data_IF_164220860035
#
_entry.id   IF_164220860035
#
_cell.length_a   1.000
_cell.length_b   1.000
_cell.length_c   1.000
_cell.angle_alpha   90.00
_cell.angle_beta   90.00
_cell.angle_gamma   90.00
#
_symmetry.space_group_name_H-M   'P 1'
#
loop_
_entity.id
_entity.type
_entity.pdbx_description
1 polymer ?
#
# COMPACT_ATOMS: atom_id res chain seq x y z
N UNK A 1 15.42 -10.68 -3.65
CA UNK A 1 15.82 -9.92 -3.87
C UNK A 1 16.94 -9.25 -2.21
N UNK A 2 17.86 -9.51 -2.31
CA UNK A 2 18.66 -9.20 -0.95
C UNK A 2 19.52 -8.16 -0.36
N UNK A 3 18.62 -7.61 0.05
CA UNK A 3 18.95 -6.37 0.80
C UNK A 3 19.20 -6.30 2.34
N UNK A 4 20.81 -5.82 2.46
CA UNK A 4 21.57 -5.15 3.02
C UNK A 4 21.65 -4.27 3.54
N UNK A 5 21.09 -3.96 4.95
CA UNK A 5 21.10 -2.95 5.87
C UNK A 5 21.83 -2.76 7.12
N UNK A 6 22.77 -1.55 6.62
CA UNK A 6 23.49 -0.94 8.06
C UNK A 6 22.65 -0.02 9.30
N UNK A 7 22.56 -0.98 10.43
CA UNK A 7 22.49 0.02 11.60
C UNK A 7 23.51 0.57 12.20
N UNK A 8 23.65 1.88 12.18
CA UNK A 8 24.73 2.55 13.30
C UNK A 8 23.79 3.16 14.62
N UNK A 9 24.68 2.21 15.63
CA UNK A 9 23.38 2.62 16.89
C UNK A 9 24.90 3.70 17.50
N UNK A 10 24.30 5.02 17.93
CA UNK A 10 24.50 5.90 18.57
C UNK A 10 24.18 6.20 19.57
N UNK A 11 24.88 6.53 21.12
CA UNK A 11 24.50 6.65 22.31
C UNK A 11 23.79 7.97 22.61
N UNK A 12 23.05 7.46 23.39
CA UNK A 12 21.80 9.26 23.97
C UNK A 12 22.69 10.50 24.28
N UNK A 13 24.10 9.94 24.51
CA UNK A 13 25.22 11.17 25.33
C UNK A 13 25.50 11.72 23.58
N UNK A 14 25.60 11.22 22.37
CA UNK A 14 26.53 12.20 21.14
C UNK A 14 27.88 11.45 20.93
N UNK A 15 28.42 10.64 22.34
CA UNK A 15 29.40 9.89 21.76
C UNK A 15 29.61 8.90 21.30
N UNK A 16 30.35 8.59 19.66
CA UNK A 16 30.40 7.43 19.06
C UNK A 16 31.36 6.19 19.71
N UNK A 17 31.06 5.73 20.62
CA UNK A 17 31.73 4.52 21.72
C UNK A 17 31.79 3.34 20.22
N UNK A 18 33.37 3.40 19.72
CA UNK A 18 33.27 2.49 18.95
C UNK A 18 33.16 2.09 17.21
N UNK A 19 33.63 1.54 16.47
CA UNK A 19 32.74 0.81 15.67
C UNK A 19 33.28 -0.54 15.91
N UNK A 20 31.98 -0.90 16.78
CA UNK A 20 31.53 -2.38 16.58
C UNK A 20 31.30 -2.42 15.58
N UNK A 21 31.87 -3.86 14.98
CA UNK A 21 31.33 -4.43 13.84
C UNK A 21 30.34 -4.62 13.04
N UNK A 22 30.23 -3.93 11.74
CA UNK A 22 28.84 -3.26 10.92
C UNK A 22 27.99 -4.71 11.26
N UNK A 23 26.66 -4.58 12.08
CA UNK A 23 26.25 -6.22 11.93
C UNK A 23 25.12 -5.58 10.36
N UNK A 24 26.19 -6.84 9.80
CA UNK A 24 24.75 -6.87 8.62
C UNK A 24 24.12 -7.57 8.88
N UNK A 25 22.64 -6.91 9.10
CA UNK A 25 21.69 -7.62 9.05
C UNK A 25 21.08 -8.40 7.85
N UNK A 26 20.95 -9.18 7.23
CA UNK A 26 20.70 -9.65 6.12
C UNK A 26 19.26 -10.62 6.19
N UNK A 27 18.38 -10.04 5.16
CA UNK A 27 17.04 -10.38 5.24
C UNK A 27 16.91 -10.76 3.81
N UNK A 28 15.97 -11.96 4.17
CA UNK A 28 15.74 -12.85 2.95
C UNK A 28 14.16 -13.09 2.95
N UNK A 29 13.45 -12.66 1.71
CA UNK A 29 12.28 -12.29 0.90
C UNK A 29 11.89 -13.24 0.28
N UNK A 30 10.67 -13.55 0.32
CA UNK A 30 10.07 -14.45 -1.08
C UNK A 30 8.96 -14.04 -0.85
N UNK A 31 7.81 -14.48 -2.29
CA UNK A 31 6.71 -14.65 -2.23
C UNK A 31 6.11 -15.18 -3.10
N UNK A 32 5.12 -15.73 -3.04
CA UNK A 32 4.18 -16.65 -4.35
C UNK A 32 2.99 -15.15 -4.18
N UNK A 33 2.42 -15.40 -6.01
CA UNK A 33 1.28 -14.72 -5.75
C UNK A 33 0.27 -15.75 -7.17
N UNK A 34 -0.55 -15.83 -7.03
CA UNK A 34 -1.68 -16.59 -8.17
C UNK A 34 -3.13 -15.29 -8.42
N UNK A 35 -2.81 -15.28 -9.50
CA UNK A 35 -3.99 -14.59 -10.09
C UNK A 35 -4.88 -14.84 -11.12
N UNK A 36 -6.25 -14.97 -10.86
CA UNK A 36 -7.62 -15.21 -12.05
C UNK A 36 -7.87 -14.52 -12.25
N UNK A 37 -8.47 -14.23 -13.73
CA UNK A 37 -9.98 -13.53 -13.93
C UNK A 37 -10.79 -14.18 -15.22
N UNK A 38 -11.59 -13.46 -14.30
CA UNK A 38 -12.72 -14.70 -15.22
C UNK A 38 -13.64 -13.84 -16.04
N UNK A 39 -13.94 -13.77 -16.87
CA UNK A 39 -15.11 -12.87 -17.82
C UNK A 39 -16.84 -13.74 -17.44
N UNK A 40 -17.39 -12.67 -16.91
CA UNK A 40 -18.82 -12.40 -16.49
C UNK A 40 -19.87 -11.94 -17.75
N UNK A 41 -19.53 -11.87 -18.35
CA UNK A 41 -20.30 -10.96 -19.83
C UNK A 41 -19.41 -10.26 -20.69
N UNK A 42 -19.84 -9.67 -21.31
CA UNK A 42 -18.89 -8.37 -22.55
C UNK A 42 -18.44 -7.32 -21.84
N UNK A 43 -18.81 -7.02 -20.66
CA UNK A 43 -18.05 -5.50 -19.61
C UNK A 43 -17.87 -5.98 -18.62
N UNK A 44 -17.97 -7.20 -18.32
CA UNK A 44 -17.72 -7.56 -16.56
C UNK A 44 -16.76 -8.79 -16.57
N UNK A 45 -15.49 -8.33 -15.64
CA UNK A 45 -14.73 -9.64 -15.06
C UNK A 45 -14.63 -10.01 -13.62
N UNK A 46 -14.42 -11.35 -13.33
CA UNK A 46 -14.25 -11.76 -11.64
C UNK A 46 -12.84 -11.88 -11.80
N UNK A 47 -12.28 -10.99 -10.45
CA UNK A 47 -10.89 -10.99 -10.42
C UNK A 47 -10.58 -11.75 -8.63
N UNK A 48 -9.30 -12.80 -8.81
CA UNK A 48 -9.64 -13.03 -7.51
C UNK A 48 -7.61 -12.91 -7.75
N UNK A 49 -7.49 -12.51 -6.36
CA UNK A 49 -5.89 -13.05 -6.37
C UNK A 49 -5.25 -13.24 -4.97
N UNK A 50 -4.29 -14.07 -4.64
CA UNK A 50 -3.50 -14.74 -3.49
C UNK A 50 -2.44 -14.39 -3.57
N UNK A 51 -2.17 -14.06 -2.63
CA UNK A 51 -0.27 -13.50 -2.51
C UNK A 51 -0.31 -14.39 -0.87
N UNK A 52 1.05 -14.47 -0.98
CA UNK A 52 2.10 -15.04 0.78
C UNK A 52 3.38 -14.32 0.33
N UNK A 53 3.45 -14.17 1.06
CA UNK A 53 5.12 -13.95 1.56
C UNK A 53 5.75 -13.84 2.75
N UNK A 54 6.71 -14.13 2.79
CA UNK A 54 7.92 -14.36 3.89
C UNK A 54 8.77 -13.64 4.23
N UNK A 55 8.79 -12.95 5.02
CA UNK A 55 10.75 -12.19 5.57
C UNK A 55 11.34 -12.64 6.62
N UNK A 56 12.81 -13.36 5.98
CA UNK A 56 13.17 -13.99 7.19
C UNK A 56 14.54 -12.99 7.65
N UNK A 57 15.11 -12.85 9.09
CA UNK A 57 15.98 -11.70 9.47
C UNK A 57 16.78 -12.49 10.07
N UNK A 58 18.36 -12.69 9.21
CA UNK A 58 19.68 -13.75 9.83
C UNK A 58 19.69 -13.29 11.19
N UNK A 59 19.68 -12.38 11.86
CA UNK A 59 20.10 -11.93 12.82
C UNK A 59 19.37 -11.69 14.15
N UNK A 60 18.52 -11.00 13.77
CA UNK A 60 16.99 -10.71 14.69
C UNK A 60 16.12 -11.30 14.13
N UNK A 61 15.73 -12.25 14.64
CA UNK A 61 14.29 -13.39 14.41
C UNK A 61 12.98 -12.72 14.95
N UNK A 62 13.23 -11.39 15.50
CA UNK A 62 12.36 -11.24 16.26
C UNK A 62 11.46 -10.29 15.10
N UNK A 63 11.87 -9.99 14.26
CA UNK A 63 11.59 -9.17 12.74
C UNK A 63 11.15 -10.46 11.52
N UNK A 64 11.64 -11.57 12.11
CA UNK A 64 10.45 -12.41 11.02
C UNK A 64 8.95 -12.61 10.91
N UNK A 65 8.41 -12.39 9.91
CA UNK A 65 7.14 -12.35 9.05
C UNK A 65 6.28 -13.28 7.92
N UNK A 66 5.25 -13.71 8.22
CA UNK A 66 4.48 -14.50 7.08
C UNK A 66 3.33 -13.61 6.83
N UNK A 67 2.70 -13.20 5.61
CA UNK A 67 1.53 -12.74 5.00
C UNK A 67 0.96 -13.94 4.49
N UNK A 68 -0.35 -13.41 4.54
CA UNK A 68 -1.42 -14.17 3.71
C UNK A 68 -2.36 -12.99 3.18
N UNK A 69 -2.36 -12.67 1.93
CA UNK A 69 -3.72 -12.02 1.23
C UNK A 69 -4.41 -12.60 0.07
N UNK A 70 -5.92 -12.02 0.41
CA UNK A 70 -6.56 -12.87 -1.04
C UNK A 70 -7.58 -11.25 -0.93
N UNK A 71 -7.72 -11.20 -2.29
CA UNK A 71 -8.25 -10.01 -2.78
C UNK A 71 -9.67 -10.59 -3.46
N UNK A 72 -10.62 -10.30 -3.53
CA UNK A 72 -11.63 -10.86 -4.80
C UNK A 72 -12.38 -9.05 -5.07
N UNK A 73 -12.05 -9.52 -5.93
CA UNK A 73 -12.59 -7.48 -7.06
C UNK A 73 -13.50 -8.02 -8.57
N UNK A 74 -14.76 -7.40 -8.99
CA UNK A 74 -15.39 -7.18 -9.75
C UNK A 74 -15.26 -6.12 -10.39
N UNK A 75 -14.24 -6.00 -11.87
CA UNK A 75 -14.14 -4.77 -13.12
C UNK A 75 -15.24 -5.02 -14.06
N UNK A 76 -16.07 -4.12 -13.70
CA UNK A 76 -16.83 -3.88 -14.85
C UNK A 76 -17.06 -2.35 -15.14
N UNK A 77 -18.09 -2.46 -16.60
CA UNK A 77 -18.35 -1.00 -17.11
C UNK A 77 -19.69 -0.42 -17.08
N UNK A 78 -20.18 0.25 -16.28
CA UNK A 78 -21.41 1.08 -16.01
C UNK A 78 -21.34 2.49 -16.88
N UNK A 79 -22.67 2.77 -17.80
CA UNK A 79 -22.69 4.09 -18.32
C UNK A 79 -21.39 4.84 -19.15
N UNK A 80 -20.74 3.66 -19.51
CA UNK A 80 -19.46 4.67 -19.97
C UNK A 80 -18.14 4.52 -18.94
N UNK A 81 -18.07 4.52 -17.85
CA UNK A 81 -17.51 4.31 -16.89
C UNK A 81 -16.69 3.25 -16.14
N UNK A 82 -15.67 2.73 -15.85
CA UNK A 82 -15.09 1.36 -15.50
C UNK A 82 -15.00 1.36 -14.13
N UNK A 83 -15.71 0.57 -13.08
CA UNK A 83 -15.81 0.39 -12.03
C UNK A 83 -15.37 -1.15 -11.45
N UNK A 84 -14.67 -1.01 -10.91
CA UNK A 84 -13.83 -1.93 -9.16
C UNK A 84 -14.10 -2.24 -8.29
N UNK A 85 -15.23 -2.64 -7.74
CA UNK A 85 -15.51 -3.03 -6.20
C UNK A 85 -14.17 -3.92 -6.04
N UNK A 86 -13.95 -4.18 -4.85
CA UNK A 86 -13.01 -5.17 -4.21
C UNK A 86 -13.79 -5.43 -2.55
N UNK A 87 -13.09 -6.47 -2.26
CA UNK A 87 -12.50 -7.25 -0.67
C UNK A 87 -11.83 -7.76 -0.71
N UNK A 88 -10.77 -7.46 0.42
CA UNK A 88 -9.20 -7.83 0.54
C UNK A 88 -9.43 -8.73 1.96
N UNK A 89 -8.91 -9.39 2.23
CA UNK A 89 -8.81 -10.49 3.64
C UNK A 89 -7.24 -10.39 3.62
N UNK A 90 -6.65 -10.26 4.44
CA UNK A 90 -4.83 -10.86 4.96
C UNK A 90 -4.37 -10.96 6.55
N UNK A 91 -3.73 -11.41 6.88
CA UNK A 91 -3.32 -12.02 7.89
C UNK A 91 -1.75 -12.32 7.70
N UNK A 92 -0.83 -11.30 8.86
CA UNK A 92 0.07 -11.69 9.02
C UNK A 92 0.61 -12.15 10.32
N UNK A 93 1.46 -12.98 10.32
CA UNK A 93 2.23 -13.56 11.83
C UNK A 93 3.60 -12.72 11.79
N UNK A 94 3.73 -12.46 12.96
CA UNK A 94 4.90 -12.06 13.38
C UNK A 94 5.53 -12.94 14.22
N UNK A 95 7.53 -13.15 14.24
CA UNK A 95 7.58 -13.97 15.44
C UNK A 95 7.56 -13.99 16.78
N UNK A 96 7.62 -12.69 17.19
CA UNK A 96 6.90 -11.79 18.31
C UNK A 96 5.42 -11.89 18.72
N UNK A 97 4.52 -12.80 18.22
CA UNK A 97 3.55 -13.42 18.60
C UNK A 97 2.30 -11.91 18.51
N UNK A 98 3.00 -11.38 17.70
CA UNK A 98 1.96 -9.87 17.35
C UNK A 98 1.11 -10.14 15.99
N UNK A 99 0.70 -11.22 15.87
CA UNK A 99 -0.51 -10.96 14.65
C UNK A 99 -1.14 -10.23 14.62
N UNK A 100 -1.74 -10.25 13.17
CA UNK A 100 -2.50 -9.46 12.74
C UNK A 100 -3.22 -9.50 11.43
N UNK A 101 -4.70 -9.29 11.87
CA UNK A 101 -5.59 -9.79 10.96
C UNK A 101 -6.21 -8.61 10.56
N UNK A 102 -6.87 -8.05 9.07
CA UNK A 102 -7.38 -7.27 8.52
C UNK A 102 -8.30 -7.50 7.18
N UNK A 103 -9.39 -6.88 7.33
CA UNK A 103 -10.55 -7.01 6.52
C UNK A 103 -10.62 -5.87 5.81
N UNK A 104 -10.91 -5.44 4.19
CA UNK A 104 -10.80 -4.13 3.45
C UNK A 104 -12.19 -4.25 2.34
N UNK A 105 -12.31 -2.80 2.36
CA UNK A 105 -13.01 -3.32 0.81
C UNK A 105 -13.19 -1.41 0.26
N UNK A 106 -13.27 -2.04 -0.82
CA UNK A 106 -12.96 -0.88 -1.65
C UNK A 106 -13.60 -0.71 -3.38
N UNK A 107 -13.82 0.90 -3.53
CA UNK A 107 -14.00 0.46 -5.15
C UNK A 107 -13.18 1.76 -5.67
N UNK A 108 -12.56 1.38 -6.66
CA UNK A 108 -11.98 2.18 -7.85
C UNK A 108 -12.77 2.27 -8.54
N UNK A 109 -12.66 3.51 -9.76
CA UNK A 109 -13.61 3.70 -10.83
C UNK A 109 -12.96 5.16 -11.92
N UNK A 110 -13.18 4.70 -13.28
CA UNK A 110 -12.26 5.59 -13.77
C UNK A 110 -13.09 5.68 -15.62
N UNK A 111 -13.16 7.11 -15.68
CA UNK A 111 -13.65 7.53 -16.57
C UNK A 111 -13.43 8.78 -17.41
N UNK A 112 -13.58 8.64 -18.76
CA UNK A 112 -12.61 9.62 -19.75
C UNK A 112 -14.13 11.07 -19.69
N UNK A 113 -13.29 12.13 -20.32
CA UNK A 113 -14.55 13.14 -21.00
C UNK A 113 -13.43 13.92 -21.70
N UNK A 114 -14.35 13.83 -23.43
CA UNK A 114 -13.52 13.70 -24.53
C UNK A 114 -12.26 12.83 -24.62
N UNK A 115 -11.47 13.36 -25.63
CA UNK A 115 -9.86 12.25 -26.21
C UNK A 115 -9.15 13.09 -24.86
N UNK A 116 -9.16 14.04 -23.97
CA UNK A 116 -8.63 14.55 -23.34
C UNK A 116 -7.99 14.77 -21.75
N UNK A 117 -9.21 14.48 -21.52
CA UNK A 117 -9.09 13.99 -19.91
C UNK A 117 -9.42 12.75 -19.15
N UNK A 118 -8.82 12.34 -18.35
CA UNK A 118 -8.83 10.82 -18.09
C UNK A 118 -8.87 11.44 -15.95
N UNK A 119 -10.24 10.53 -15.79
CA UNK A 119 -10.49 10.66 -13.88
C UNK A 119 -10.43 9.22 -13.51
N UNK A 120 -9.74 9.13 -12.46
CA UNK A 120 -9.44 7.65 -12.07
C UNK A 120 -9.86 8.12 -9.93
N UNK A 121 -11.03 7.90 -9.61
CA UNK A 121 -11.49 8.00 -8.26
C UNK A 121 -11.14 6.67 -7.63
N UNK A 122 -11.12 6.64 -5.69
CA UNK A 122 -11.28 5.30 -5.08
C UNK A 122 -11.46 5.61 -3.64
N UNK A 123 -12.17 5.25 -3.18
CA UNK A 123 -12.24 4.66 -1.63
C UNK A 123 -11.95 3.57 -1.14
N UNK A 124 -11.78 3.26 -0.23
CA UNK A 124 -11.23 1.79 0.63
C UNK A 124 -11.46 2.06 2.02
N UNK A 125 -11.79 1.18 2.61
CA UNK A 125 -11.85 0.88 4.34
C UNK A 125 -11.40 -0.16 4.62
N UNK A 126 -10.55 -0.18 5.72
CA UNK A 126 -9.87 -1.48 6.10
C UNK A 126 -10.47 -1.91 7.82
N UNK A 127 -10.41 -2.86 8.71
CA UNK A 127 -10.30 -3.26 9.78
C UNK A 127 -9.57 -3.86 9.86
N UNK A 128 -8.52 -3.28 11.06
CA UNK A 128 -7.45 -4.37 11.02
C UNK A 128 -7.28 -4.50 12.55
N UNK A 129 -7.58 -6.05 13.19
CA UNK A 129 -7.23 -6.12 14.70
C UNK A 129 -6.24 -7.44 14.82
N UNK A 130 -5.10 -6.71 15.74
CA UNK A 130 -4.29 -7.13 16.15
C UNK A 130 -4.56 -8.35 17.00
N UNK A 131 -4.34 -9.96 17.33
CA UNK A 131 -3.94 -10.93 17.83
C UNK A 131 -3.07 -10.84 18.98
N UNK A 132 -3.80 -10.70 20.75
CA UNK A 132 -3.24 -10.92 21.67
C UNK A 132 -2.83 -12.33 22.46
N UNK A 133 -2.05 -12.69 22.32
CA UNK A 133 -2.02 -14.06 23.21
C UNK A 133 -0.91 -13.43 24.33
N UNK A 134 -0.23 -12.56 24.37
CA UNK A 134 0.45 -12.17 25.12
C UNK A 134 0.20 -10.86 26.39
N UNK A 135 0.71 -10.82 27.16
CA UNK A 135 0.44 -9.64 28.39
C UNK A 135 1.57 -8.61 27.90
N UNK A 136 1.96 -8.61 26.68
CA UNK A 136 2.40 -7.43 26.16
C UNK A 136 1.72 -6.03 25.41
N UNK A 137 1.79 -5.09 26.02
CA UNK A 137 0.69 -3.92 25.64
C UNK A 137 0.82 -3.35 24.25
N UNK A 138 1.87 -3.52 23.40
CA UNK A 138 2.36 -2.86 22.63
C UNK A 138 1.82 -3.66 21.43
N UNK A 139 0.99 -4.80 21.31
CA UNK A 139 0.34 -5.59 20.63
C UNK A 139 -1.25 -4.96 20.15
N UNK A 140 -1.20 -4.15 21.16
CA UNK A 140 -3.08 -3.58 20.93
C UNK A 140 -3.13 -2.63 20.48
N UNK A 141 -1.89 -1.88 19.98
CA UNK A 141 -2.19 -0.87 19.36
C UNK A 141 -2.14 -1.19 17.81
N UNK A 142 -2.00 -1.95 17.66
CA UNK A 142 -2.72 -2.46 15.91
C UNK A 142 -4.29 -2.55 15.41
N UNK A 143 -4.87 -2.20 16.21
CA UNK A 143 -6.45 -2.73 16.25
C UNK A 143 -7.07 -1.19 15.57
N UNK A 144 -6.85 -1.16 14.56
CA UNK A 144 -7.35 0.28 13.52
C UNK A 144 -8.52 0.51 12.72
N UNK A 145 -9.24 1.15 12.48
CA UNK A 145 -9.93 1.57 11.51
C UNK A 145 -9.52 2.71 10.45
N UNK A 146 -9.46 2.09 9.08
CA UNK A 146 -8.67 3.24 7.77
C UNK A 146 -9.67 3.49 6.63
N UNK A 147 -9.73 4.87 6.76
CA UNK A 147 -10.37 5.29 5.45
C UNK A 147 -9.66 5.88 5.04
N UNK A 148 -9.68 5.67 3.02
CA UNK A 148 -9.09 6.25 2.29
C UNK A 148 -9.57 6.82 1.22
N UNK A 149 -9.24 7.74 0.69
CA UNK A 149 -9.87 8.49 -0.58
C UNK A 149 -8.93 8.88 -1.65
N UNK A 150 -9.16 8.65 -3.12
CA UNK A 150 -7.96 9.11 -3.76
C UNK A 150 -9.02 9.59 -4.95
N UNK A 151 -8.02 10.77 -6.03
CA UNK A 151 -8.87 11.16 -6.87
C UNK A 151 -7.37 11.84 -8.01
N UNK A 152 -7.83 11.51 -9.15
CA UNK A 152 -6.68 11.37 -10.37
C UNK A 152 -7.31 12.07 -11.61
N UNK A 153 -6.57 13.35 -12.17
CA UNK A 153 -6.58 13.60 -13.15
C UNK A 153 -5.81 13.85 -13.98
N UNK A 154 -5.59 13.04 -15.31
CA UNK A 154 -4.85 13.31 -16.35
C UNK A 154 -5.34 14.25 -17.46
N UNK A 155 -4.35 15.24 -18.24
CA UNK A 155 -4.87 15.98 -19.23
C UNK A 155 -3.68 16.07 -20.39
N UNK A 156 -3.99 15.83 -21.33
CA UNK A 156 -3.49 15.61 -22.49
C UNK A 156 -3.98 16.62 -23.34
N UNK A 157 -2.29 17.41 -23.37
CA UNK A 157 -2.20 18.84 -24.13
C UNK A 157 -2.12 18.62 -25.76
N UNK A 158 -1.25 17.58 -25.45
CA UNK A 158 -0.79 17.19 -27.21
C UNK A 158 -0.36 16.09 -27.24
N UNK A 159 -0.21 15.35 -28.15
CA UNK A 159 0.11 13.70 -28.15
C UNK A 159 1.77 13.16 -27.47
N UNK A 160 2.58 14.39 -27.26
CA UNK A 160 3.93 14.22 -26.57
C UNK A 160 3.73 14.49 -24.80
N UNK A 161 2.94 15.49 -24.49
CA UNK A 161 2.49 16.33 -23.46
C UNK A 161 1.41 15.68 -22.84
N UNK A 162 1.29 15.19 -21.70
CA UNK A 162 0.63 14.97 -20.37
C UNK A 162 0.92 15.46 -19.40
N UNK A 163 -0.29 16.23 -18.22
CA UNK A 163 0.35 16.43 -16.98
C UNK A 163 -1.01 15.80 -16.14
N UNK A 164 -0.33 15.55 -14.61
CA UNK A 164 -1.10 14.36 -13.71
C UNK A 164 -1.28 15.34 -12.49
N UNK A 165 -2.55 15.25 -12.13
CA UNK A 165 -2.91 15.96 -10.63
C UNK A 165 -3.43 14.70 -9.81
N UNK A 166 -2.85 14.29 -8.99
CA UNK A 166 -3.75 13.63 -7.94
C UNK A 166 -3.93 14.47 -6.09
N UNK A 167 -4.81 13.82 -5.58
CA UNK A 167 -5.39 13.63 -4.37
C UNK A 167 -5.16 12.77 -3.76
N UNK A 168 -4.93 12.26 -2.49
CA UNK A 168 -5.30 11.60 -1.36
C UNK A 168 -5.94 12.38 -0.67
N UNK A 169 -6.54 11.50 0.37
CA UNK A 169 -6.67 11.68 1.80
C UNK A 169 -6.85 10.24 2.32
N UNK A 170 -6.58 10.49 3.52
CA UNK A 170 -6.65 8.87 4.56
C UNK A 170 -6.65 9.11 6.01
N UNK A 171 -7.76 8.60 6.44
CA UNK A 171 -7.96 8.59 8.14
C UNK A 171 -8.01 7.41 8.46
N UNK A 172 -6.87 7.00 9.85
CA UNK A 172 -6.85 5.78 10.60
C UNK A 172 -7.07 6.18 11.79
N UNK A 173 -8.47 5.53 12.45
CA UNK A 173 -8.22 5.84 13.90
C UNK A 173 -8.25 4.48 14.48
N UNK A 174 -7.12 4.60 15.67
CA UNK A 174 -6.68 3.41 16.29
C UNK A 174 -7.74 3.10 17.35
N UNK A 175 -8.25 2.25 17.35
CA UNK A 175 -9.26 1.20 18.67
C UNK A 175 -8.88 1.94 20.26
N UNK A 176 -7.54 1.49 20.03
CA UNK A 176 -7.26 1.66 21.78
C UNK A 176 -6.14 2.27 22.29
N UNK A 177 -5.66 2.98 21.55
CA UNK A 177 -4.79 4.69 21.54
C UNK A 177 -4.94 5.51 20.84
N UNK A 178 -5.92 6.66 20.88
CA UNK A 178 -6.25 7.79 20.57
C UNK A 178 -5.12 8.14 20.33
N UNK A 179 -3.58 8.34 20.95
CA UNK A 179 -2.37 8.61 20.34
C UNK A 179 -2.03 8.12 18.95
N UNK A 180 -2.32 7.13 18.72
CA UNK A 180 -1.94 6.79 17.07
C UNK A 180 -3.26 6.70 15.75
N UNK A 181 -3.81 7.96 16.49
CA UNK A 181 -5.18 8.31 15.20
C UNK A 181 -4.22 9.55 14.37
N UNK A 182 -4.38 8.62 13.34
CA UNK A 182 -3.71 10.40 12.05
C UNK A 182 -4.69 10.62 11.39
N UNK A 183 -4.22 11.66 10.36
CA UNK A 183 -4.87 11.85 9.09
C UNK A 183 -3.52 12.12 7.71
N UNK A 184 -3.82 11.67 6.48
CA UNK A 184 -2.66 12.32 5.66
C UNK A 184 -3.45 12.97 4.84
N UNK A 185 -3.11 13.58 4.02
CA UNK A 185 -3.38 14.33 2.81
C UNK A 185 -2.41 14.07 1.79
N UNK A 186 -2.74 13.57 0.77
CA UNK A 186 -1.58 13.90 -0.50
C UNK A 186 -2.04 14.51 -1.40
N UNK A 187 -1.19 15.04 -2.27
CA UNK A 187 -1.02 15.68 -3.32
C UNK A 187 -0.07 16.00 -4.27
N UNK A 188 -0.09 15.23 -5.38
CA UNK A 188 0.47 14.89 -6.43
C UNK A 188 0.44 15.76 -7.76
N UNK A 189 1.60 16.20 -8.53
CA UNK A 189 2.03 16.73 -9.89
C UNK A 189 3.10 16.34 -10.52
N UNK A 190 2.40 15.52 -11.76
CA UNK A 190 3.21 15.14 -12.72
C UNK A 190 3.37 16.01 -14.20
N UNK A 191 4.30 15.60 -14.77
CA UNK A 191 4.44 15.94 -16.18
C UNK A 191 4.69 15.08 -16.85
N UNK A 192 4.66 14.43 -17.97
CA UNK A 192 4.97 12.93 -18.68
C UNK A 192 5.12 13.34 -20.17
N UNK A 193 6.23 13.24 -21.35
CA UNK A 193 6.89 13.61 -22.48
C UNK A 193 7.19 12.39 -22.67
N UNK A 194 5.95 11.90 -23.85
CA UNK A 194 6.05 10.19 -24.72
C UNK A 194 6.78 11.44 -25.81
N UNK A 195 7.83 10.96 -25.99
CA UNK A 195 8.51 10.80 -27.21
C UNK A 195 8.48 9.25 -28.26
N UNK A 196 8.35 9.05 -29.51
CA UNK A 196 8.52 8.12 -30.33
C UNK A 196 9.69 7.16 -29.74
N UNK A 197 11.23 8.11 -29.45
CA UNK A 197 12.10 6.71 -28.71
C UNK A 197 12.66 6.98 -27.11
N UNK A 198 11.54 8.07 -26.61
CA UNK A 198 11.90 7.75 -25.00
C UNK A 198 10.34 8.63 -24.34
N UNK A 199 10.52 7.73 -23.04
CA UNK A 199 9.72 8.48 -22.30
C UNK A 199 10.30 9.03 -20.90
N UNK A 200 9.65 10.44 -20.70
CA UNK A 200 10.35 11.14 -19.58
C UNK A 200 8.94 11.44 -18.72
N UNK A 201 9.45 10.99 -17.35
CA UNK A 201 7.97 11.19 -16.01
C UNK A 201 8.85 11.94 -15.15
N UNK A 202 8.41 13.02 -14.59
CA UNK A 202 8.43 13.91 -13.71
C UNK A 202 7.30 14.22 -12.52
N UNK A 203 7.34 13.45 -11.61
CA UNK A 203 6.61 13.84 -10.15
C UNK A 203 7.38 14.42 -9.14
N UNK A 204 6.30 15.13 -9.20
CA UNK A 204 6.70 15.74 -7.55
C UNK A 204 5.11 15.81 -6.97
N UNK A 205 5.51 14.98 -5.51
CA UNK A 205 4.03 14.75 -4.40
C UNK A 205 5.02 15.53 -2.73
N UNK A 206 3.84 15.81 -2.34
CA UNK A 206 3.86 16.39 -0.66
C UNK A 206 2.82 15.42 -0.08
N UNK A 207 2.98 14.86 0.69
CA UNK A 207 2.27 14.29 2.21
C UNK A 207 2.17 15.07 3.53
N UNK A 208 0.99 15.53 4.43
CA UNK A 208 1.00 16.22 5.37
C UNK A 208 -0.01 15.41 5.96
N UNK A 209 0.28 14.82 7.51
CA UNK A 209 -0.18 14.87 8.78
C UNK A 209 -0.20 15.30 9.51
#
# INVERSE_FOLDING_TARGET
>A
DNSVSKTRKQSEDGEVTGFNSAMFDKTSSGGISFSATRPIGEESSFLANFAHTISNQHQEHDDDFQSYGLTLGLDTVLGGQSLSPYFTISKSDYHTDADSFSTGMGIGGFFTVGERHSFSYGYSYSDTKGNHNSSDTTARDTNAIGHGYTFNHDYIFTEIISTSIGLGYSDTDAIVDAGNDYETYDFSLGINLAFPWAYIAITNGMSFN
#
